data_IF_664651606376
#
_entry.id   IF_664651606376
#
_cell.length_a   1.000
_cell.length_b   1.000
_cell.length_c   1.000
_cell.angle_alpha   90.00
_cell.angle_beta   90.00
_cell.angle_gamma   90.00
#
_symmetry.space_group_name_H-M   'P 1'
#
loop_
_entity.id
_entity.type
_entity.pdbx_description
1 polymer ?
#
# COMPACT_ATOMS: atom_id res chain seq x y z
N UNK A 1 -40.17 6.24 -21.73
CA UNK A 1 -38.95 6.37 -20.51
C UNK A 1 -37.77 7.39 -20.54
N UNK A 2 -38.02 8.54 -20.36
CA UNK A 2 -37.37 9.43 -20.16
C UNK A 2 -35.60 9.12 -19.63
N UNK A 3 -35.67 8.25 -18.40
CA UNK A 3 -35.00 8.08 -17.50
C UNK A 3 -35.36 9.17 -16.16
N UNK A 4 -34.42 8.95 -15.00
CA UNK A 4 -34.19 9.65 -14.40
C UNK A 4 -33.11 10.51 -14.42
N UNK A 5 -32.97 11.93 -14.01
CA UNK A 5 -32.60 12.98 -13.66
C UNK A 5 -31.56 12.53 -12.35
N UNK A 6 -30.24 11.98 -12.69
CA UNK A 6 -29.10 12.17 -11.36
C UNK A 6 -29.40 12.71 -10.21
N UNK A 7 -29.65 12.71 -8.78
CA UNK A 7 -30.01 13.63 -8.04
C UNK A 7 -28.52 14.03 -7.52
N UNK A 8 -27.55 14.49 -8.22
CA UNK A 8 -26.01 14.86 -7.70
C UNK A 8 -25.84 16.29 -7.05
N UNK A 9 -25.84 16.25 -6.17
CA UNK A 9 -26.06 17.69 -5.25
C UNK A 9 -24.44 18.19 -4.23
N UNK A 10 -23.59 16.96 -4.77
CA UNK A 10 -22.36 16.64 -4.11
C UNK A 10 -21.20 17.86 -5.46
N UNK A 11 -20.99 18.84 -4.77
CA UNK A 11 -19.90 19.88 -5.40
C UNK A 11 -19.98 19.21 -7.24
N UNK A 12 -18.71 19.02 -7.44
CA UNK A 12 -18.41 18.75 -9.10
C UNK A 12 -18.55 17.69 -9.09
N UNK A 13 -19.68 17.21 -9.69
CA UNK A 13 -19.70 15.76 -10.01
C UNK A 13 -19.12 15.17 -10.56
N UNK A 14 -18.16 15.61 -11.73
CA UNK A 14 -16.86 14.95 -12.45
C UNK A 14 -15.66 14.30 -11.08
N UNK A 15 -15.96 15.00 -9.61
CA UNK A 15 -14.43 14.96 -8.96
C UNK A 15 -15.66 13.66 -7.54
N UNK A 16 -16.47 14.04 -7.58
CA UNK A 16 -17.18 13.21 -6.33
C UNK A 16 -18.20 12.17 -7.08
N UNK A 17 -18.43 11.84 -8.05
CA UNK A 17 -19.12 10.63 -8.50
C UNK A 17 -17.91 9.59 -9.07
N UNK A 18 -17.76 8.37 -8.17
CA UNK A 18 -17.10 7.45 -8.49
C UNK A 18 -17.74 6.37 -9.76
N UNK A 19 -17.54 7.12 -10.89
CA UNK A 19 -17.30 6.55 -12.05
C UNK A 19 -16.70 4.76 -12.29
N UNK A 20 -15.72 4.36 -11.43
CA UNK A 20 -15.61 2.95 -11.42
C UNK A 20 -16.46 2.26 -10.79
N UNK A 21 -17.38 2.58 -10.36
CA UNK A 21 -19.03 1.53 -10.18
C UNK A 21 -19.18 0.78 -11.44
N UNK A 22 -19.30 2.02 -12.68
CA UNK A 22 -19.60 1.41 -13.74
C UNK A 22 -19.16 0.55 -14.54
N UNK A 23 -17.75 0.16 -14.35
CA UNK A 23 -17.09 -1.40 -14.53
C UNK A 23 -17.90 -2.59 -14.52
N UNK A 24 -18.40 -3.39 -15.69
CA UNK A 24 -19.24 -4.07 -15.94
C UNK A 24 -19.15 -5.41 -14.95
N UNK A 25 -17.70 -5.64 -14.84
CA UNK A 25 -16.95 -6.43 -14.07
C UNK A 25 -17.02 -6.35 -12.55
N UNK A 26 -17.16 -5.03 -12.46
CA UNK A 26 -16.97 -4.29 -10.80
C UNK A 26 -18.77 -5.16 -10.36
N UNK A 27 -18.63 -5.62 -8.76
CA UNK A 27 -19.19 -6.37 -7.94
C UNK A 27 -20.46 -5.45 -7.75
N UNK A 28 -19.83 -3.91 -7.61
CA UNK A 28 -20.66 -2.98 -6.88
C UNK A 28 -21.25 -2.19 -8.09
N UNK A 29 -21.54 -2.84 -9.61
CA UNK A 29 -22.06 -2.23 -10.43
C UNK A 29 -23.42 -1.71 -9.96
N UNK A 30 -23.75 -0.39 -10.29
CA UNK A 30 -24.92 0.14 -9.46
C UNK A 30 -26.73 -0.64 -10.37
N UNK A 31 -26.54 -1.31 -11.15
CA UNK A 31 -27.90 -1.26 -12.10
C UNK A 31 -27.81 -0.62 -12.88
N UNK A 32 -27.29 0.38 -13.46
CA UNK A 32 -27.80 1.42 -14.25
C UNK A 32 -26.51 2.07 -15.13
N UNK A 33 -27.22 2.71 -16.33
CA UNK A 33 -26.24 3.59 -16.95
C UNK A 33 -26.72 4.88 -17.49
N UNK A 34 -25.54 5.57 -17.87
CA UNK A 34 -25.89 7.43 -18.16
C UNK A 34 -26.62 7.49 -19.73
N UNK A 35 -27.68 8.24 -19.65
CA UNK A 35 -27.63 8.72 -20.74
C UNK A 35 -27.31 10.23 -21.31
N UNK A 36 -27.07 10.71 -20.58
CA UNK A 36 -26.81 12.09 -20.85
C UNK A 36 -25.55 12.37 -19.91
N UNK A 37 -24.74 13.49 -19.88
CA UNK A 37 -23.70 13.98 -18.82
C UNK A 37 -23.64 15.52 -18.37
N UNK A 38 -24.89 16.24 -19.36
CA UNK A 38 -24.97 17.56 -18.92
C UNK A 38 -26.52 17.70 -19.31
N UNK A 39 -27.38 18.17 -18.74
CA UNK A 39 -27.17 17.46 -16.97
C UNK A 39 -27.13 15.97 -17.28
N UNK A 40 -26.57 15.32 -15.55
CA UNK A 40 -26.60 13.59 -16.06
C UNK A 40 -28.41 13.30 -15.77
N UNK A 41 -28.57 12.01 -16.85
CA UNK A 41 -29.58 11.34 -16.61
C UNK A 41 -29.17 9.73 -16.53
N UNK A 42 -30.06 9.07 -15.91
CA UNK A 42 -29.79 7.51 -15.43
C UNK A 42 -30.67 6.49 -16.22
N UNK A 43 -30.68 6.10 -16.43
CA UNK A 43 -31.72 4.55 -16.90
C UNK A 43 -31.35 3.23 -16.32
N UNK A 44 -31.91 2.78 -15.79
CA UNK A 44 -31.98 1.10 -15.08
C UNK A 44 -31.34 0.52 -16.08
N UNK A 45 -30.94 -0.78 -16.12
CA UNK A 45 -30.76 -1.49 -17.06
C UNK A 45 -31.78 -2.61 -17.36
N UNK A 46 -33.11 -2.80 -16.62
CA UNK A 46 -34.29 -3.34 -16.65
C UNK A 46 -34.93 -2.44 -17.40
N UNK A 47 -34.57 -0.98 -18.13
CA UNK A 47 -35.45 -0.41 -18.46
C UNK A 47 -35.78 -0.95 -20.07
N UNK A 48 -37.21 -0.93 -20.13
CA UNK A 48 -37.64 -1.59 -21.37
C UNK A 48 -38.39 -0.17 -22.26
N UNK A 49 -37.52 0.73 -21.81
CA UNK A 49 -37.88 2.22 -23.24
C UNK A 49 -39.19 2.60 -22.67
N UNK A 50 -40.46 2.06 -21.94
CA UNK A 50 -41.83 2.32 -21.97
C UNK A 50 -42.46 2.98 -21.11
N UNK A 51 -42.90 4.58 -20.90
CA UNK A 51 -43.30 4.33 -19.42
C UNK A 51 -45.14 5.05 -19.24
N UNK A 52 -45.55 5.29 -18.71
CA UNK A 52 -46.90 5.55 -18.55
C UNK A 52 -47.50 7.06 -18.73
N UNK A 53 -45.95 7.75 -18.52
CA UNK A 53 -46.36 8.91 -19.15
C UNK A 53 -44.95 9.69 -19.42
N UNK A 54 -44.73 10.56 -21.04
CA UNK A 54 -43.83 11.04 -21.50
C UNK A 54 -42.51 11.26 -20.73
N UNK A 55 -43.02 12.18 -19.46
CA UNK A 55 -42.22 13.14 -18.34
C UNK A 55 -42.18 12.31 -17.56
N UNK A 56 -42.09 11.05 -17.22
CA UNK A 56 -42.38 10.70 -15.52
C UNK A 56 -41.24 9.22 -16.29
N UNK A 57 -40.30 8.60 -15.17
CA UNK A 57 -39.31 7.62 -14.98
C UNK A 57 -40.08 6.07 -15.53
N UNK A 58 -40.31 5.43 -15.86
CA UNK A 58 -40.78 4.12 -15.64
C UNK A 58 -40.72 3.44 -13.93
N UNK A 59 -41.16 2.49 -13.94
CA UNK A 59 -40.59 1.90 -12.47
C UNK A 59 -39.46 1.60 -11.95
N UNK A 60 -38.60 0.61 -13.09
CA UNK A 60 -37.39 0.40 -13.12
C UNK A 60 -35.99 1.52 -13.23
N UNK A 61 -36.37 2.83 -13.80
CA UNK A 61 -35.63 3.87 -13.80
C UNK A 61 -36.12 4.95 -12.16
N UNK A 62 -36.83 4.53 -11.58
CA UNK A 62 -37.05 5.17 -10.67
C UNK A 62 -36.60 4.18 -9.19
N UNK A 63 -36.76 2.68 -9.65
CA UNK A 63 -36.34 2.21 -8.44
C UNK A 63 -34.60 2.37 -8.23
N UNK A 64 -33.72 2.73 -8.86
CA UNK A 64 -32.52 3.08 -9.06
C UNK A 64 -32.26 4.49 -8.31
N UNK A 65 -33.20 4.92 -7.94
CA UNK A 65 -32.79 6.49 -7.16
C UNK A 65 -32.41 5.85 -5.56
N UNK A 66 -32.66 4.79 -5.28
CA UNK A 66 -32.24 3.96 -3.68
C UNK A 66 -30.85 4.11 -4.06
N UNK A 67 -30.79 2.97 -5.41
CA UNK A 67 -29.01 3.12 -5.50
C UNK A 67 -28.06 4.02 -5.77
N UNK A 68 -28.53 5.41 -5.99
CA UNK A 68 -27.99 7.12 -6.76
C UNK A 68 -27.93 7.43 -5.32
N UNK A 69 -28.94 7.20 -4.01
CA UNK A 69 -28.46 7.59 -2.65
C UNK A 69 -27.65 7.60 -1.86
N UNK A 70 -27.32 6.04 -1.79
CA UNK A 70 -26.26 5.11 -1.51
C UNK A 70 -25.56 4.96 -1.71
N UNK A 71 -25.12 5.54 -2.93
CA UNK A 71 -24.13 5.86 -3.85
C UNK A 71 -23.42 7.31 -3.16
N UNK A 72 -24.26 7.86 -3.14
CA UNK A 72 -23.79 9.23 -2.81
C UNK A 72 -23.51 9.37 -1.54
N UNK A 73 -24.35 9.24 -0.57
CA UNK A 73 -23.94 9.08 0.83
C UNK A 73 -22.45 8.54 1.33
N UNK A 74 -21.91 7.23 0.48
CA UNK A 74 -20.80 7.01 0.16
C UNK A 74 -19.32 7.55 -0.02
N UNK A 75 -20.10 8.59 -1.28
CA UNK A 75 -19.24 9.37 -1.83
C UNK A 75 -18.58 10.55 -0.52
N UNK A 76 -19.31 10.84 0.12
CA UNK A 76 -19.20 11.78 1.57
C UNK A 76 -18.63 10.75 2.85
N UNK A 77 -18.11 9.96 2.28
CA UNK A 77 -17.39 8.98 3.80
C UNK A 77 -16.23 9.38 3.25
N UNK A 78 -15.32 9.60 4.44
CA UNK A 78 -13.62 9.74 4.63
C UNK A 78 -13.49 8.94 3.77
N UNK A 79 -11.84 9.15 3.22
CA UNK A 79 -11.18 8.19 2.94
C UNK A 79 -10.34 6.95 3.49
N UNK A 80 -10.49 7.35 4.94
CA UNK A 80 -9.95 6.41 5.91
C UNK A 80 -11.48 5.28 6.02
N UNK A 81 -12.43 5.99 5.72
CA UNK A 81 -13.52 4.44 5.80
C UNK A 81 -14.28 3.67 5.31
N UNK A 82 -13.78 4.03 3.61
CA UNK A 82 -14.22 3.70 2.62
C UNK A 82 -13.06 2.22 2.48
N UNK A 83 -13.36 1.13 2.38
CA UNK A 83 -12.51 -0.08 2.41
C UNK A 83 -12.21 -0.69 0.78
N UNK A 84 -13.27 0.19 0.06
CA UNK A 84 -13.15 -1.33 -1.43
C UNK A 84 -13.33 0.49 -2.26
N UNK A 85 -12.23 -0.13 -2.51
CA UNK A 85 -11.48 0.68 -3.97
C UNK A 85 -11.84 0.92 -5.26
N UNK A 86 -13.04 0.46 -5.67
CA UNK A 86 -13.70 0.74 -7.07
C UNK A 86 -15.02 1.59 -6.14
N UNK A 87 -15.21 2.00 -5.30
CA UNK A 87 -15.98 3.06 -4.83
C UNK A 87 -15.48 4.27 -4.80
N UNK A 88 -14.44 4.23 -4.79
CA UNK A 88 -13.51 5.92 -4.89
C UNK A 88 -14.15 6.81 -6.00
N UNK A 89 -14.86 7.66 -5.46
CA UNK A 89 -14.35 8.76 -6.11
C UNK A 89 -13.03 9.34 -6.68
N UNK A 90 -12.59 10.18 -7.44
CA UNK A 90 -11.90 11.17 -7.76
C UNK A 90 -10.76 11.84 -6.57
N UNK A 91 -11.35 12.42 -5.56
CA UNK A 91 -10.64 12.87 -4.55
C UNK A 91 -9.76 11.59 -3.81
N UNK A 92 -10.47 10.93 -3.76
CA UNK A 92 -10.70 9.85 -2.52
C UNK A 92 -9.32 9.09 -3.49
N UNK A 93 -9.21 8.73 -4.40
CA UNK A 93 -8.33 8.25 -5.51
C UNK A 93 -6.90 9.00 -5.42
N UNK A 94 -6.94 10.48 -5.65
CA UNK A 94 -5.65 11.30 -5.04
C UNK A 94 -5.43 10.78 -3.74
N UNK A 95 -6.16 11.15 -2.37
CA UNK A 95 -5.49 10.63 -1.55
C UNK A 95 -5.01 9.34 -1.14
N UNK A 96 -5.47 8.78 -2.17
CA UNK A 96 -4.75 7.56 -1.95
C UNK A 96 -3.94 6.97 -2.66
N UNK A 97 -3.49 7.80 -3.73
CA UNK A 97 -2.19 7.77 -4.13
C UNK A 97 -1.07 8.82 -3.31
N UNK A 98 -1.22 9.69 -3.03
CA UNK A 98 -0.65 10.45 -2.17
C UNK A 98 -0.05 9.82 -0.94
N UNK A 99 -0.78 8.50 -0.17
CA UNK A 99 -0.66 7.80 0.76
C UNK A 99 -0.02 6.44 0.05
N UNK A 100 -0.24 5.91 -1.15
CA UNK A 100 0.94 5.13 -1.96
C UNK A 100 2.37 5.82 -2.08
N UNK A 101 2.27 6.96 -2.15
CA UNK A 101 3.56 7.85 -2.51
C UNK A 101 4.61 7.56 -1.00
N UNK A 102 4.18 8.30 -0.28
CA UNK A 102 4.79 8.58 1.01
C UNK A 102 5.17 6.51 1.36
N UNK A 103 3.89 6.31 1.67
CA UNK A 103 4.87 4.53 1.74
C UNK A 103 6.25 4.08 1.11
N UNK A 104 6.09 4.34 -0.48
CA UNK A 104 7.35 4.12 -1.27
C UNK A 104 8.55 4.63 -0.96
N UNK A 105 8.41 6.10 -0.84
CA UNK A 105 9.34 7.20 -0.13
C UNK A 105 9.65 6.26 0.89
N UNK A 106 8.96 6.03 2.07
CA UNK A 106 9.68 5.03 3.17
C UNK A 106 10.12 3.75 2.98
N UNK A 107 9.88 2.80 2.05
CA UNK A 107 10.55 2.04 1.66
C UNK A 107 11.70 2.11 1.28
N UNK A 108 11.58 2.92 -0.10
CA UNK A 108 13.19 3.38 -0.10
C UNK A 108 14.19 3.65 0.55
N UNK A 109 14.15 4.08 1.98
CA UNK A 109 14.85 4.88 2.41
C UNK A 109 15.04 3.68 3.68
N UNK A 110 14.18 3.02 4.20
CA UNK A 110 14.45 1.47 4.66
C UNK A 110 15.14 0.57 3.53
N UNK A 111 15.49 0.67 2.15
CA UNK A 111 16.25 -0.63 1.45
C UNK A 111 17.44 0.19 1.42
N UNK A 112 17.94 1.50 1.28
CA UNK A 112 18.94 1.99 1.15
C UNK A 112 20.00 1.98 2.83
N UNK A 113 19.32 1.92 4.01
CA UNK A 113 19.70 1.60 4.86
C UNK A 113 19.96 -0.01 5.19
N UNK A 114 18.86 -0.45 4.82
CA UNK A 114 19.93 -1.88 4.16
C UNK A 114 21.04 -2.31 3.48
N UNK A 115 20.86 -1.52 2.72
CA UNK A 115 21.91 -2.42 1.71
C UNK A 115 23.42 -1.75 2.41
N UNK A 116 23.12 -0.12 3.73
CA UNK A 116 24.89 0.25 3.87
C UNK A 116 24.64 -1.16 5.18
N UNK A 117 23.94 -1.30 5.60
CA UNK A 117 24.02 -2.60 6.38
C UNK A 117 24.86 -3.54 6.33
N UNK A 118 24.19 -4.30 4.97
CA UNK A 118 24.52 -5.47 4.38
C UNK A 118 26.05 -5.12 3.85
N UNK A 119 26.42 -4.04 3.26
CA UNK A 119 27.89 -3.78 2.87
C UNK A 119 28.78 -3.54 3.94
N UNK A 120 28.80 -2.74 5.35
CA UNK A 120 29.15 -2.99 6.73
C UNK A 120 29.34 -4.35 6.94
N UNK A 121 28.49 -5.43 6.77
CA UNK A 121 28.43 -6.99 7.25
C UNK A 121 29.39 -7.75 6.41
N UNK A 122 29.03 -7.34 5.43
CA UNK A 122 30.51 -7.86 4.70
C UNK A 122 31.85 -7.55 4.60
N UNK A 123 32.07 -6.37 4.72
CA UNK A 123 33.37 -5.89 5.38
C UNK A 123 33.88 -6.45 6.57
N UNK A 124 32.80 -6.40 7.74
CA UNK A 124 33.04 -7.58 9.13
C UNK A 124 33.81 -8.64 8.60
N UNK A 125 32.72 -9.70 7.98
CA UNK A 125 33.12 -11.00 7.31
C UNK A 125 33.84 -10.85 6.91
N UNK A 126 34.74 -9.96 5.87
CA UNK A 126 36.02 -10.13 5.01
C UNK A 126 36.83 -10.03 6.29
N UNK A 127 37.43 -8.99 7.15
CA UNK A 127 37.94 -8.89 8.15
C UNK A 127 38.32 -10.21 8.85
N UNK A 128 37.17 -10.98 9.47
CA UNK A 128 37.25 -11.74 10.33
C UNK A 128 37.89 -13.42 9.59
N UNK A 129 37.49 -13.29 8.26
CA UNK A 129 38.04 -14.28 7.22
C UNK A 129 39.48 -14.18 7.37
N UNK A 130 40.42 -12.85 7.30
CA UNK A 130 41.47 -12.28 7.13
C UNK A 130 42.33 -12.78 8.90
N UNK A 131 41.55 -12.37 9.59
CA UNK A 131 42.23 -13.10 10.76
C UNK A 131 41.94 -14.34 11.00
N UNK A 132 41.03 -15.11 10.77
CA UNK A 132 41.03 -16.75 10.79
C UNK A 132 42.25 -17.56 10.39
N UNK A 133 42.23 -16.95 8.62
CA UNK A 133 43.91 -17.19 8.15
C UNK A 133 44.75 -17.26 8.62
N UNK A 134 45.01 -15.85 8.95
CA UNK A 134 46.42 -15.49 9.55
C UNK A 134 46.50 -16.29 10.73
N UNK A 135 45.55 -16.91 11.55
CA UNK A 135 45.79 -17.52 12.44
C UNK A 135 46.02 -18.95 12.23
N UNK A 136 45.44 -19.55 11.14
CA UNK A 136 45.60 -20.92 10.46
C UNK A 136 46.58 -20.90 9.74
N UNK A 137 47.68 -19.61 9.26
CA UNK A 137 48.84 -20.39 8.70
C UNK A 137 49.89 -20.09 10.05
N UNK A 138 49.46 -19.05 10.77
CA UNK A 138 50.59 -18.57 11.59
C UNK A 138 50.39 -19.19 13.51
N UNK A 139 51.30 -20.08 13.65
CA UNK A 139 51.14 -20.92 14.85
C UNK A 139 51.21 -20.00 16.02
N UNK A 140 51.02 -19.24 16.64
CA UNK A 140 50.63 -18.41 17.70
C UNK A 140 50.59 -19.04 19.19
N UNK A 141 50.73 -20.03 19.47
CA UNK A 141 50.56 -20.69 20.72
C UNK A 141 49.15 -19.97 21.90
N UNK A 142 49.93 -18.69 21.87
CA UNK A 142 48.90 -17.82 23.25
C UNK A 142 47.66 -17.68 22.66
N UNK A 143 47.52 -16.94 21.16
CA UNK A 143 46.26 -16.69 20.32
C UNK A 143 45.44 -18.06 20.13
N UNK A 144 45.88 -19.42 19.70
CA UNK A 144 45.26 -20.65 19.83
C UNK A 144 44.71 -20.72 21.36
N UNK A 145 45.73 -20.85 22.53
CA UNK A 145 44.51 -20.52 23.91
C UNK A 145 43.67 -19.90 23.77
N UNK A 146 43.79 -18.82 23.75
CA UNK A 146 42.51 -17.27 23.76
C UNK A 146 41.95 -18.05 22.81
N UNK A 147 41.55 -18.29 21.47
CA UNK A 147 40.44 -19.02 20.66
C UNK A 147 39.76 -20.06 21.24
N UNK A 148 40.62 -20.95 21.64
CA UNK A 148 40.41 -22.20 22.63
C UNK A 148 39.28 -22.12 23.70
N UNK A 149 39.67 -20.90 24.58
CA UNK A 149 38.85 -20.13 26.15
C UNK A 149 37.80 -19.94 25.58
N UNK A 150 37.57 -18.43 24.43
CA UNK A 150 36.51 -18.28 23.49
C UNK A 150 35.49 -18.94 23.45
N UNK A 151 35.95 -20.53 22.42
CA UNK A 151 35.12 -21.00 22.13
C UNK A 151 34.43 -21.68 23.20
N UNK A 152 35.35 -22.57 24.49
CA UNK A 152 34.67 -22.81 25.31
C UNK A 152 33.51 -22.24 26.16
N UNK A 153 34.10 -21.09 26.44
CA UNK A 153 33.24 -19.93 27.19
C UNK A 153 32.14 -18.89 25.68
N UNK A 154 31.94 -19.26 24.87
CA UNK A 154 31.09 -19.26 24.25
C UNK A 154 30.59 -17.25 24.13
N UNK A 155 32.28 -16.85 23.87
CA UNK A 155 32.54 -14.85 24.19
C UNK A 155 31.96 -14.59 23.13
N UNK A 156 31.02 -13.71 23.55
CA UNK A 156 31.13 -12.76 21.79
C UNK A 156 32.25 -12.21 21.19
N UNK A 157 32.01 -11.56 20.02
CA UNK A 157 33.52 -10.96 18.58
C UNK A 157 34.04 -9.81 20.00
N UNK A 158 33.16 -9.53 20.25
CA UNK A 158 33.78 -7.86 21.34
C UNK A 158 34.53 -8.54 22.17
N UNK A 159 34.02 -9.60 22.91
CA UNK A 159 35.25 -9.53 24.02
C UNK A 159 36.22 -10.10 23.52
N UNK A 160 35.92 -11.48 22.95
CA UNK A 160 37.30 -11.69 22.24
C UNK A 160 38.34 -10.75 21.32
N UNK A 161 38.03 -9.65 21.18
CA UNK A 161 38.84 -8.87 20.65
C UNK A 161 39.18 -7.95 21.84
N UNK A 162 38.37 -7.54 22.57
CA UNK A 162 38.99 -6.67 24.36
C UNK A 162 39.86 -7.69 24.80
N UNK A 163 40.09 -8.96 24.96
CA UNK A 163 40.99 -9.62 25.77
C UNK A 163 42.28 -9.92 24.56
N UNK A 164 42.14 -9.80 23.24
CA UNK A 164 43.79 -9.96 22.45
C UNK A 164 43.98 -8.76 23.18
N UNK A 165 43.32 -7.22 22.39
CA UNK A 165 43.98 -6.23 23.01
C UNK A 165 44.22 -5.99 24.30
N UNK A 166 44.05 -6.71 25.39
CA UNK A 166 44.58 -6.10 26.36
C UNK A 166 46.05 -7.34 26.41
N UNK A 167 45.70 -8.71 26.30
CA UNK A 167 47.15 -9.43 25.62
C UNK A 167 48.22 -8.28 25.33
N UNK A 168 47.59 -7.93 23.81
CA UNK A 168 49.02 -7.14 23.07
C UNK A 168 49.09 -5.96 23.83
N UNK A 169 48.55 -5.30 24.73
CA UNK A 169 49.17 -3.97 25.13
C UNK A 169 49.60 -4.16 26.15
N UNK A 170 49.85 -5.32 26.95
CA UNK A 170 50.42 -5.99 28.81
C UNK A 170 49.91 -5.45 29.55
N UNK A 171 48.37 -4.93 29.49
CA UNK A 171 47.49 -5.13 30.79
C UNK A 171 46.89 -6.47 31.40
#
# INVERSE_FOLDING_TARGET
CPGLRLPWDLDTFWAKYPFRVHDPHSKYYPGYHFTTMSPPFIRSDRCLGSSKSAESPCTWCASVAHDVEALRDHTEDLFSYVRVEERFNHEQTLEKVAQLKEQVNDLKLETVNLKRSLASAREDVAEFKEIVQYLGTHSVPGLHRMFSKALSQKWSAKKFLEMITAAYLGD
#
